data_IF_304239032508
#
_entry.id   IF_304239032508
#
_cell.length_a   1.000
_cell.length_b   1.000
_cell.length_c   1.000
_cell.angle_alpha   90.00
_cell.angle_beta   90.00
_cell.angle_gamma   90.00
#
_symmetry.space_group_name_H-M   'P 1'
#
loop_
_entity.id
_entity.type
_entity.pdbx_description
1 polymer ?
#
# COMPACT_ATOMS: atom_id res chain seq x y z
N UNK A 1 -8.36 14.96 -72.47
CA UNK A 1 -8.00 16.25 -71.72
C UNK A 1 -8.02 16.58 -70.30
N UNK A 2 -7.68 15.49 -69.59
CA UNK A 2 -6.30 16.05 -68.95
C UNK A 2 -6.96 17.51 -67.74
N UNK A 3 -6.56 16.55 -66.58
CA UNK A 3 -5.67 16.95 -65.48
C UNK A 3 -5.73 18.48 -64.93
N UNK A 4 -5.24 18.58 -63.50
CA UNK A 4 -4.84 17.72 -62.30
C UNK A 4 -5.16 19.03 -61.32
N UNK A 5 -4.90 18.02 -59.79
CA UNK A 5 -4.59 18.88 -58.58
C UNK A 5 -5.80 19.77 -57.71
N UNK A 6 -6.05 18.98 -56.42
CA UNK A 6 -4.95 19.05 -55.78
C UNK A 6 -5.57 20.18 -54.93
N UNK A 7 -6.28 20.24 -53.88
CA UNK A 7 -5.82 21.50 -52.48
C UNK A 7 -6.97 21.72 -52.03
N UNK A 8 -7.42 20.79 -50.67
CA UNK A 8 -7.02 21.15 -49.68
C UNK A 8 -7.77 21.89 -48.47
N UNK A 9 -7.76 20.84 -47.18
CA UNK A 9 -8.16 21.84 -45.83
C UNK A 9 -8.80 22.98 -46.23
N UNK A 10 -10.27 23.22 -45.59
CA UNK A 10 -11.33 24.02 -45.26
C UNK A 10 -12.13 23.44 -44.30
N UNK A 11 -12.11 22.86 -43.71
CA UNK A 11 -13.28 22.27 -42.32
C UNK A 11 -13.08 22.10 -40.89
N UNK A 12 -12.16 23.41 -40.26
CA UNK A 12 -12.03 23.68 -39.23
C UNK A 12 -12.07 25.72 -39.14
N UNK A 13 -13.71 25.85 -38.46
CA UNK A 13 -14.11 26.57 -37.62
C UNK A 13 -15.52 26.49 -37.56
N UNK A 14 -15.74 25.83 -36.13
CA UNK A 14 -16.92 26.39 -35.44
C UNK A 14 -17.14 26.15 -33.85
N UNK A 15 -16.18 27.01 -33.54
CA UNK A 15 -16.37 27.77 -32.31
C UNK A 15 -17.59 28.23 -31.45
N UNK A 16 -17.97 27.28 -30.45
CA UNK A 16 -18.63 28.22 -29.73
C UNK A 16 -18.53 27.67 -28.23
N UNK A 17 -17.07 28.20 -27.63
CA UNK A 17 -17.26 28.77 -26.09
C UNK A 17 -19.11 28.40 -25.28
N UNK A 18 -19.14 28.38 -24.08
CA UNK A 18 -18.49 27.66 -23.15
C UNK A 18 -19.50 27.60 -21.92
N UNK A 19 -19.83 26.82 -21.13
CA UNK A 19 -20.09 26.65 -19.99
C UNK A 19 -19.58 26.19 -18.87
N UNK A 20 -19.25 27.04 -17.49
CA UNK A 20 -18.42 26.51 -16.82
C UNK A 20 -18.88 25.19 -15.64
N UNK A 21 -17.37 24.71 -14.99
CA UNK A 21 -17.75 23.70 -13.93
C UNK A 21 -18.44 23.78 -13.22
N UNK A 22 -19.54 22.95 -12.50
CA UNK A 22 -19.63 22.34 -11.17
C UNK A 22 -19.51 20.89 -11.08
N UNK A 23 -18.67 20.21 -10.10
CA UNK A 23 -17.93 18.86 -10.55
C UNK A 23 -19.43 18.06 -9.23
N UNK A 24 -19.86 16.92 -9.98
CA UNK A 24 -19.79 15.82 -8.43
C UNK A 24 -19.22 14.31 -9.52
N UNK A 25 -19.13 13.97 -8.98
CA UNK A 25 -17.84 12.76 -8.64
C UNK A 25 -18.84 11.58 -8.23
N UNK A 26 -19.92 11.15 -9.13
CA UNK A 26 -21.03 10.05 -8.38
C UNK A 26 -19.83 8.97 -9.22
N UNK A 27 -18.39 8.75 -8.18
CA UNK A 27 -18.38 7.07 -7.54
C UNK A 27 -19.73 6.41 -6.76
N UNK A 28 -20.51 6.07 -7.09
CA UNK A 28 -21.37 5.68 -6.55
C UNK A 28 -21.24 4.20 -6.99
N UNK A 29 -20.58 3.28 -5.76
CA UNK A 29 -20.88 2.03 -5.85
C UNK A 29 -19.75 1.50 -5.65
N UNK A 30 -18.39 1.58 -5.40
CA UNK A 30 -17.73 0.54 -4.52
C UNK A 30 -17.92 0.94 -2.80
N UNK A 31 -17.93 -1.13 -2.41
CA UNK A 31 -17.99 -0.90 -1.12
C UNK A 31 -17.43 0.09 -0.28
N UNK A 32 -17.47 0.20 0.67
CA UNK A 32 -16.22 1.19 1.87
C UNK A 32 -15.28 0.15 1.72
N UNK A 33 -14.20 0.21 1.11
CA UNK A 33 -12.88 0.16 1.20
C UNK A 33 -12.73 0.50 2.68
N UNK A 34 -12.77 0.08 3.43
CA UNK A 34 -12.06 0.40 4.56
C UNK A 34 -10.42 1.37 4.54
N UNK A 35 -10.77 2.61 4.26
CA UNK A 35 -9.83 3.64 4.55
C UNK A 35 -9.14 3.67 5.48
N UNK A 36 -8.33 2.26 6.09
CA UNK A 36 -7.62 2.36 7.57
C UNK A 36 -6.44 3.47 7.08
N UNK A 37 -6.57 4.53 8.02
CA UNK A 37 -5.28 5.57 7.94
C UNK A 37 -3.82 5.08 7.80
N UNK A 38 -3.38 5.38 6.63
CA UNK A 38 -1.84 5.23 6.46
C UNK A 38 -1.31 5.16 7.63
N UNK A 39 -1.62 5.97 8.33
CA UNK A 39 -0.79 6.38 9.85
C UNK A 39 -1.21 5.13 10.76
N UNK A 40 -1.94 4.05 10.97
CA UNK A 40 -2.36 3.28 11.66
C UNK A 40 -1.77 1.74 11.18
N UNK A 41 -0.76 2.04 9.94
CA UNK A 41 0.00 0.71 9.07
C UNK A 41 1.10 1.20 10.22
N UNK A 42 1.72 0.07 10.48
CA UNK A 42 2.77 -0.18 11.56
C UNK A 42 4.19 0.42 10.39
N UNK A 43 4.85 1.52 10.98
CA UNK A 43 5.81 2.35 10.61
C UNK A 43 7.36 1.45 10.22
N UNK A 44 6.60 0.97 8.68
CA UNK A 44 7.98 -0.38 8.10
C UNK A 44 8.46 0.80 6.79
N UNK A 45 8.67 2.16 7.10
CA UNK A 45 9.20 3.12 6.21
C UNK A 45 11.06 2.95 6.66
N UNK A 46 10.88 2.38 7.66
CA UNK A 46 12.24 1.93 8.06
C UNK A 46 13.10 0.49 7.33
N UNK A 47 12.22 -0.38 7.34
CA UNK A 47 12.61 -1.57 6.54
C UNK A 47 12.54 -1.44 4.74
N UNK A 48 11.86 -0.56 4.40
CA UNK A 48 12.06 -0.21 3.04
C UNK A 48 12.89 0.23 2.74
N UNK A 49 13.31 1.34 3.49
CA UNK A 49 14.41 1.87 3.51
C UNK A 49 15.97 1.10 3.41
N UNK A 50 15.77 0.41 4.38
CA UNK A 50 17.04 -0.49 4.27
C UNK A 50 17.68 -1.78 2.81
N UNK A 51 16.28 -1.95 2.18
CA UNK A 51 15.88 -2.71 0.96
C UNK A 51 17.05 -2.15 0.36
N UNK A 52 15.81 -0.31 -0.13
CA UNK A 52 16.98 0.30 -1.06
C UNK A 52 18.34 1.18 -0.48
N UNK A 53 18.76 0.99 0.62
CA UNK A 53 20.36 0.83 0.47
C UNK A 53 21.07 -0.74 -0.11
N UNK A 54 20.46 -1.65 0.65
CA UNK A 54 21.26 -3.04 -0.60
C UNK A 54 21.01 -2.58 -1.69
N UNK A 55 19.88 -2.18 -2.55
CA UNK A 55 20.26 -1.42 -4.27
C UNK A 55 21.11 -0.67 -4.48
N UNK A 56 20.99 0.20 -3.61
CA UNK A 56 22.49 1.69 -3.66
C UNK A 56 23.96 0.77 -3.53
N UNK A 57 23.87 0.01 -2.69
CA UNK A 57 25.02 -0.47 -2.32
C UNK A 57 25.92 -1.60 -3.71
N UNK A 58 24.42 -2.19 -4.15
CA UNK A 58 24.47 -2.86 -5.23
C UNK A 58 24.86 -1.93 -6.59
N UNK A 59 24.55 -0.76 -6.46
CA UNK A 59 24.90 -0.15 -7.61
C UNK A 59 26.06 0.47 -7.68
N UNK A 60 26.69 0.88 -6.09
CA UNK A 60 28.13 1.15 -6.12
C UNK A 60 29.14 0.27 -5.99
N UNK A 61 28.84 -1.23 -5.83
CA UNK A 61 29.83 -2.24 -6.30
C UNK A 61 30.15 -2.58 -7.89
N UNK A 62 29.18 -1.94 -9.01
CA UNK A 62 29.37 -2.14 -9.92
C UNK A 62 30.24 -0.91 -10.16
N UNK A 63 29.87 0.45 -9.93
CA UNK A 63 30.93 1.69 -9.55
C UNK A 63 32.22 1.25 -9.47
N UNK A 64 31.89 0.26 -8.01
CA UNK A 64 33.85 -0.42 -7.65
C UNK A 64 34.39 -1.26 -9.12
N UNK A 65 33.45 -1.98 -9.44
CA UNK A 65 33.97 -2.84 -10.96
C UNK A 65 34.79 -1.88 -11.67
N UNK A 66 33.75 -0.90 -12.18
CA UNK A 66 34.55 0.00 -13.39
C UNK A 66 36.18 0.90 -12.92
N UNK A 67 35.96 0.81 -11.33
CA UNK A 67 37.18 1.72 -10.68
C UNK A 67 38.31 0.94 -11.48
N UNK A 68 37.79 -0.53 -10.59
CA UNK A 68 39.09 -1.52 -10.22
C UNK A 68 39.16 -1.91 -11.91
N UNK A 69 38.85 -1.77 -12.93
CA UNK A 69 39.18 -2.10 -14.48
C UNK A 69 39.81 -1.06 -14.91
N UNK A 70 39.62 0.05 -14.59
CA UNK A 70 40.25 1.30 -15.10
C UNK A 70 41.72 1.18 -14.05
N UNK A 71 41.74 0.99 -12.97
CA UNK A 71 42.72 1.06 -11.97
C UNK A 71 43.99 0.17 -12.30
N UNK A 72 43.20 -1.39 -12.47
CA UNK A 72 44.04 -2.66 -13.25
C UNK A 72 44.81 -2.36 -14.18
N UNK A 73 44.23 -2.00 -15.54
CA UNK A 73 44.85 -1.47 -16.60
C UNK A 73 45.20 -0.18 -16.74
N UNK A 74 45.35 0.75 -15.76
CA UNK A 74 46.40 1.35 -15.71
C UNK A 74 47.72 1.35 -14.87
N UNK A 75 47.96 0.61 -13.97
CA UNK A 75 48.92 0.01 -13.43
C UNK A 75 49.81 -1.29 -14.05
N UNK A 76 48.81 -1.82 -14.25
CA UNK A 76 49.45 -3.46 -14.71
C UNK A 76 49.26 -3.85 -16.39
N UNK A 77 48.06 -2.99 -17.07
CA UNK A 77 48.34 -3.19 -18.34
C UNK A 77 47.72 -4.69 -18.49
N UNK A 78 48.61 -4.81 -19.48
CA UNK A 78 48.14 -6.82 -20.23
C UNK A 78 47.70 -7.71 -18.89
N UNK A 79 49.24 -7.58 -18.10
CA UNK A 79 49.30 -8.30 -17.29
C UNK A 79 48.32 -8.62 -16.30
N UNK A 80 47.26 -7.68 -15.97
CA UNK A 80 46.06 -7.81 -14.63
C UNK A 80 45.05 -8.21 -15.61
N UNK A 81 44.76 -8.62 -17.46
CA UNK A 81 44.25 -9.67 -17.77
C UNK A 81 43.11 -10.55 -16.89
N UNK A 82 43.70 -11.66 -16.05
CA UNK A 82 43.25 -12.60 -15.70
C UNK A 82 42.93 -12.40 -14.63
N UNK A 83 43.52 -11.50 -13.60
CA UNK A 83 43.35 -10.83 -12.30
C UNK A 83 41.75 -10.42 -12.19
N UNK A 84 41.47 -9.42 -12.91
CA UNK A 84 40.45 -8.24 -13.25
C UNK A 84 39.19 -9.81 -13.63
N UNK A 85 39.90 -10.68 -14.79
CA UNK A 85 38.00 -11.44 -14.83
C UNK A 85 38.18 -12.11 -13.50
N UNK A 86 38.82 -12.51 -12.73
CA UNK A 86 38.07 -13.40 -11.48
C UNK A 86 37.67 -12.38 -10.65
N UNK A 87 38.09 -11.08 -10.19
CA UNK A 87 37.30 -10.02 -9.01
C UNK A 87 36.23 -8.84 -10.02
N UNK A 88 36.31 -8.96 -11.37
CA UNK A 88 34.96 -8.69 -11.79
C UNK A 88 33.75 -9.77 -11.66
N UNK A 89 34.20 -10.80 -12.29
CA UNK A 89 33.09 -12.19 -11.82
C UNK A 89 32.55 -11.76 -10.22
N UNK A 90 33.29 -11.85 -9.01
CA UNK A 90 33.31 -12.19 -7.93
C UNK A 90 32.41 -10.83 -7.62
N UNK A 91 32.77 -9.63 -8.35
CA UNK A 91 31.61 -8.61 -8.33
C UNK A 91 30.42 -8.13 -8.87
N UNK A 92 30.61 -8.95 -9.97
CA UNK A 92 28.94 -8.91 -10.48
C UNK A 92 28.50 -10.08 -10.05
N UNK A 93 29.27 -11.06 -9.35
CA UNK A 93 27.94 -11.95 -8.42
C UNK A 93 26.96 -11.53 -6.96
N UNK A 94 28.32 -10.55 -6.95
CA UNK A 94 28.10 -9.68 -5.71
C UNK A 94 27.27 -9.16 -5.60
N UNK A 95 26.89 -7.97 -7.03
CA UNK A 95 26.65 -7.31 -7.21
C UNK A 95 24.69 -7.54 -7.25
N UNK A 96 24.54 -8.35 -8.02
CA UNK A 96 23.37 -9.54 -8.87
C UNK A 96 22.97 -9.62 -7.24
N UNK A 97 23.65 -10.16 -6.38
CA UNK A 97 23.23 -11.16 -5.38
C UNK A 97 22.05 -10.38 -4.34
N UNK A 98 23.49 -9.09 -4.31
CA UNK A 98 22.68 -8.09 -3.43
C UNK A 98 21.42 -7.33 -4.08
N UNK A 99 21.43 -7.29 -5.16
CA UNK A 99 19.95 -6.49 -5.88
C UNK A 99 19.21 -7.85 -6.22
N UNK A 100 19.21 -8.87 -6.17
CA UNK A 100 18.09 -9.90 -6.01
C UNK A 100 17.79 -10.18 -4.20
N UNK A 101 18.84 -9.61 -3.55
CA UNK A 101 18.38 -10.01 -2.22
C UNK A 101 17.59 -8.72 -1.25
N UNK A 102 17.63 -7.81 -2.45
CA UNK A 102 17.01 -6.13 -2.24
C UNK A 102 16.03 -6.53 -2.61
N UNK A 103 15.06 -6.57 -3.59
CA UNK A 103 13.86 -7.56 -4.67
C UNK A 103 13.39 -8.46 -3.75
N UNK A 104 13.78 -8.87 -3.12
CA UNK A 104 13.30 -10.24 -2.49
C UNK A 104 12.85 -9.68 -0.67
N UNK A 105 13.51 -8.36 -0.64
CA UNK A 105 13.26 -8.14 0.90
C UNK A 105 12.18 -7.15 0.69
N UNK A 106 12.08 -6.59 -0.63
CA UNK A 106 10.89 -6.01 -0.62
C UNK A 106 9.30 -6.70 -1.25
N UNK A 107 9.59 -7.74 -1.32
CA UNK A 107 8.20 -8.79 -1.37
C UNK A 107 8.33 -9.09 -0.24
N UNK A 108 9.55 -9.38 0.59
CA UNK A 108 9.04 -10.18 2.40
C UNK A 108 7.88 -9.24 2.52
N UNK A 109 8.51 -7.87 2.54
CA UNK A 109 7.71 -7.39 3.42
C UNK A 109 5.83 -6.77 3.07
N UNK A 110 5.55 -7.13 1.73
CA UNK A 110 4.50 -6.66 1.50
C UNK A 110 3.95 -8.13 2.04
N UNK A 111 4.32 -9.31 1.89
CA UNK A 111 4.13 -10.70 2.21
C UNK A 111 3.40 -11.13 3.86
N UNK A 112 4.49 -10.02 4.53
CA UNK A 112 4.21 -9.93 5.86
C UNK A 112 2.55 -8.93 6.25
N UNK A 113 2.23 -8.35 5.24
CA UNK A 113 0.94 -7.78 5.20
C UNK A 113 0.10 -8.01 5.00
N UNK A 114 0.06 -9.24 3.95
CA UNK A 114 -1.02 -10.49 3.57
C UNK A 114 -0.98 -11.20 5.09
N UNK A 115 -0.10 -11.57 6.03
CA UNK A 115 0.06 -12.60 6.81
C UNK A 115 -0.68 -11.90 8.09
N UNK A 116 -0.79 -10.57 8.02
CA UNK A 116 -1.38 -9.71 9.40
C UNK A 116 -2.66 -9.51 9.02
N UNK A 117 -3.12 -9.37 7.47
CA UNK A 117 -4.36 -9.73 7.22
C UNK A 117 -5.08 -10.66 7.21
N UNK A 118 -4.18 -11.68 6.83
CA UNK A 118 -5.08 -13.39 6.66
C UNK A 118 -5.48 -13.05 8.51
N UNK A 119 -4.49 -13.49 9.66
CA UNK A 119 -4.98 -13.39 11.01
C UNK A 119 -5.71 -12.82 11.44
N UNK A 120 -6.61 -11.41 10.63
CA UNK A 120 -7.28 -10.73 11.44
C UNK A 120 -8.88 -11.47 10.77
N UNK A 121 -9.08 -11.81 9.59
CA UNK A 121 -9.62 -12.48 8.62
C UNK A 121 -9.82 -13.79 9.65
N UNK A 122 -9.15 -14.83 9.77
CA UNK A 122 -9.08 -15.66 10.85
C UNK A 122 -9.75 -15.79 12.23
N UNK A 123 -9.19 -14.46 12.85
CA UNK A 123 -10.17 -14.18 14.12
C UNK A 123 -11.43 -14.10 14.00
N UNK A 124 -11.75 -12.96 12.77
CA UNK A 124 -13.11 -12.64 12.91
C UNK A 124 -13.61 -14.09 12.45
N UNK A 125 -13.27 -14.91 11.55
CA UNK A 125 -13.86 -15.92 11.35
C UNK A 125 -14.57 -16.70 12.65
N UNK A 126 -12.97 -17.49 13.41
CA UNK A 126 -13.60 -17.96 14.36
C UNK A 126 -14.58 -17.28 15.32
N UNK A 127 -14.39 -15.81 15.45
CA UNK A 127 -15.72 -15.35 16.78
C UNK A 127 -16.85 -15.27 16.45
N UNK A 128 -17.21 -15.47 14.56
CA UNK A 128 -18.72 -15.53 14.08
C UNK A 128 -18.92 -17.05 14.51
N UNK A 129 -17.92 -18.16 14.49
CA UNK A 129 -18.16 -19.86 14.47
C UNK A 129 -18.78 -19.52 15.78
N UNK A 130 -17.83 -19.18 16.75
CA UNK A 130 -18.11 -19.08 18.06
C UNK A 130 -19.34 -18.75 18.29
N UNK A 131 -19.90 -17.48 18.23
CA UNK A 131 -20.98 -16.57 18.08
C UNK A 131 -22.32 -17.83 17.85
N UNK A 132 -22.28 -18.53 16.68
CA UNK A 132 -22.70 -19.75 16.19
C UNK A 132 -23.23 -20.42 16.98
N UNK A 133 -22.26 -21.15 17.54
CA UNK A 133 -22.31 -22.17 18.39
C UNK A 133 -22.61 -21.78 19.90
N UNK A 134 -22.50 -20.59 20.10
CA UNK A 134 -23.39 -20.08 21.09
C UNK A 134 -25.05 -19.82 21.24
N UNK A 135 -25.11 -19.57 20.10
CA UNK A 135 -26.60 -19.17 19.80
C UNK A 135 -27.25 -20.92 19.69
N UNK A 136 -26.88 -21.92 18.65
CA UNK A 136 -27.14 -23.09 18.73
C UNK A 136 -27.05 -23.83 20.48
N UNK A 137 -26.23 -23.70 21.06
CA UNK A 137 -26.11 -24.38 22.25
C UNK A 137 -27.14 -23.32 23.41
N UNK A 138 -27.77 -22.43 22.65
CA UNK A 138 -28.37 -21.65 23.65
C UNK A 138 -28.21 -21.01 24.88
N UNK A 139 -27.00 -20.79 25.05
CA UNK A 139 -25.85 -20.05 26.16
C UNK A 139 -25.79 -18.91 25.48
N UNK A 140 -26.88 -17.52 25.11
CA UNK A 140 -27.07 -16.75 25.38
C UNK A 140 -26.44 -15.94 26.65
N UNK A 141 -25.40 -15.03 26.51
CA UNK A 141 -24.64 -13.89 26.96
C UNK A 141 -26.00 -13.29 27.49
N UNK A 142 -26.28 -13.06 28.66
CA UNK A 142 -28.13 -12.69 29.04
C UNK A 142 -28.15 -11.60 28.10
N UNK A 143 -29.31 -11.41 27.68
CA UNK A 143 -29.98 -10.01 27.52
C UNK A 143 -29.65 -9.76 28.85
N UNK A 144 -29.01 -8.66 29.14
CA UNK A 144 -29.18 -8.15 30.49
C UNK A 144 -30.73 -7.15 30.24
N UNK A 145 -31.82 -7.75 31.38
CA UNK A 145 -32.76 -6.88 32.07
C UNK A 145 -31.97 -5.73 31.60
N UNK A 146 -32.77 -5.33 30.98
CA UNK A 146 -33.08 -3.90 30.15
C UNK A 146 -32.22 -2.60 31.43
N UNK A 147 -31.98 -1.41 31.06
CA UNK A 147 -31.59 -0.42 32.32
C UNK A 147 -32.51 -0.46 33.37
N UNK A 148 -32.44 -0.82 34.44
CA UNK A 148 -33.03 -0.95 35.65
C UNK A 148 -33.53 0.21 35.88
N UNK A 149 -34.63 0.75 35.50
CA UNK A 149 -34.82 2.28 36.09
C UNK A 149 -34.48 2.04 37.73
N UNK A 150 -34.29 2.85 38.07
CA UNK A 150 -34.44 3.11 39.68
C UNK A 150 -35.28 3.45 39.85
N UNK A 151 -36.17 2.72 41.23
CA UNK A 151 -37.32 2.44 42.23
C UNK A 151 -37.45 4.15 41.52
N UNK A 152 -38.90 3.96 41.74
CA UNK A 152 -39.73 5.64 42.00
C UNK A 152 -39.02 6.09 43.19
N UNK A 153 -38.39 7.41 43.75
CA UNK A 153 -38.50 7.90 44.78
C UNK A 153 -40.14 7.80 45.73
N UNK A 154 -39.71 7.79 46.85
CA UNK A 154 -41.27 7.46 48.38
C UNK A 154 -40.96 9.17 48.39
N UNK A 155 -42.09 9.48 47.83
CA UNK A 155 -43.00 10.64 48.47
C UNK A 155 -42.38 12.00 48.16
N UNK A 156 -43.07 12.70 46.63
CA UNK A 156 -43.11 14.07 46.67
C UNK A 156 -44.26 14.90 46.22
N UNK A 157 -45.26 15.97 47.04
CA UNK A 157 -46.39 16.45 46.82
C UNK A 157 -46.88 16.80 45.51
N UNK A 158 -48.06 16.25 45.03
CA UNK A 158 -48.80 17.29 43.65
C UNK A 158 -49.08 18.44 44.13
N UNK A 159 -48.12 19.43 43.87
CA UNK A 159 -48.36 20.47 43.51
C UNK A 159 -49.49 21.48 42.31
N UNK A 160 -50.45 20.79 42.87
CA UNK A 160 -51.69 22.05 42.16
C UNK A 160 -51.01 22.96 41.38
N UNK A 161 -51.56 23.32 40.24
CA UNK A 161 -51.02 24.38 39.33
C UNK A 161 -52.45 25.18 39.51
N UNK A 162 -52.49 26.35 39.17
CA UNK A 162 -53.63 26.77 39.24
C UNK A 162 -53.82 27.38 38.15
N UNK A 163 -55.03 27.06 37.52
CA UNK A 163 -55.21 27.42 36.53
C UNK A 163 -55.34 29.21 36.22
N UNK A 164 -55.05 29.66 35.59
CA UNK A 164 -55.43 31.24 34.63
C UNK A 164 -56.37 30.88 33.58
#
# INVERSE_FOLDING_TARGET
MADDGRDAESRVERRDEGDGERGEGRTAGLPPQMDVRDDDLEPHAGLRYIARMFKILAILLIFLLIAEIILGLVQQGQSAIPQLLVEATRLIVFAGLLWGAADMGLMLIESNHDLRATRILVGRLNNRVQRLEQIATGTLPGTGRGPSLPPPPPGGERRDRPRA
#
